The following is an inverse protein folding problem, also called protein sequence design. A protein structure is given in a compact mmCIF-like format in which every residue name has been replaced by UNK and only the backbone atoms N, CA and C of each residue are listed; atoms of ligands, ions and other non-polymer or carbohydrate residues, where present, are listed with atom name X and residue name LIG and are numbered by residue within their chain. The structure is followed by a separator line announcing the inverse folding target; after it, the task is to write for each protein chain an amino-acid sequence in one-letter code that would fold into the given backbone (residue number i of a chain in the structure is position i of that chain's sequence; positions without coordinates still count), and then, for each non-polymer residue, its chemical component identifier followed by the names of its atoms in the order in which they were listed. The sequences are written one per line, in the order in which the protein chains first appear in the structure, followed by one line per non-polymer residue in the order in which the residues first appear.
data_IF_739190635240
#
_entry.id   IF_739190635240
#
_cell.length_a   1.000
_cell.length_b   1.000
_cell.length_c   1.000
_cell.angle_alpha   90.00
_cell.angle_beta   90.00
_cell.angle_gamma   90.00
#
_symmetry.space_group_name_H-M   'P 1'
#
loop_
_entity.id
_entity.type
_entity.pdbx_description
1 polymer ?
#
# COMPACT_ATOMS: atom_id res chain seq x y z
N UNK A 1 -5.44 -31.32 49.98
CA UNK A 1 -5.13 -30.69 49.44
C UNK A 1 -5.54 -28.75 49.36
N UNK A 2 -5.54 -28.67 50.62
CA UNK A 2 -5.28 -27.34 50.95
C UNK A 2 -3.32 -26.84 51.47
N UNK A 3 -2.52 -28.37 51.87
CA UNK A 3 -1.91 -28.11 52.63
C UNK A 3 -0.35 -28.17 51.20
N UNK A 4 -0.91 -28.31 49.91
CA UNK A 4 -0.37 -28.08 48.91
C UNK A 4 -0.42 -26.88 48.11
N UNK A 5 -1.48 -26.41 48.19
CA UNK A 5 -1.47 -24.68 47.16
C UNK A 5 -0.97 -24.00 48.81
N UNK A 6 -0.96 -23.89 49.44
CA UNK A 6 0.14 -23.37 51.33
C UNK A 6 1.41 -23.40 50.57
N UNK A 7 2.13 -24.72 50.10
CA UNK A 7 3.32 -24.75 50.02
C UNK A 7 4.04 -24.17 48.47
N UNK A 8 2.96 -24.13 47.53
CA UNK A 8 3.47 -23.56 45.94
C UNK A 8 3.29 -21.71 46.55
N UNK A 9 2.60 -21.36 47.32
CA UNK A 9 2.58 -19.95 46.85
C UNK A 9 3.85 -19.69 48.64
N UNK A 10 3.91 -20.44 49.21
CA UNK A 10 5.49 -20.26 50.21
C UNK A 10 6.56 -20.11 49.12
N UNK A 11 6.44 -21.22 48.02
CA UNK A 11 7.57 -20.91 46.97
C UNK A 11 7.89 -20.04 46.25
N UNK A 12 6.53 -19.38 45.97
CA UNK A 12 6.33 -17.91 44.89
C UNK A 12 6.69 -17.10 45.63
N UNK A 13 6.54 -17.10 46.79
CA UNK A 13 6.87 -15.89 47.43
C UNK A 13 8.20 -15.41 47.89
N UNK A 14 8.70 -16.65 48.05
CA UNK A 14 10.66 -16.87 48.41
C UNK A 14 11.41 -16.67 46.84
N UNK A 15 10.67 -16.75 45.65
CA UNK A 15 10.77 -16.58 44.41
C UNK A 15 11.31 -15.07 44.53
N UNK A 16 9.80 -14.51 44.55
CA UNK A 16 9.55 -12.93 44.69
C UNK A 16 10.36 -11.89 45.60
N UNK A 17 11.12 -12.48 46.68
CA UNK A 17 11.94 -11.78 47.79
C UNK A 17 13.12 -11.67 47.56
N UNK A 18 13.28 -13.29 46.82
CA UNK A 18 15.21 -13.26 46.15
C UNK A 18 15.58 -12.30 45.41
N UNK A 19 14.35 -11.73 44.51
CA UNK A 19 14.60 -11.09 43.37
C UNK A 19 14.56 -9.39 44.10
N UNK A 20 14.09 -8.94 45.01
CA UNK A 20 14.53 -7.71 45.77
C UNK A 20 15.44 -7.26 46.34
N UNK A 21 16.64 -7.82 46.58
CA UNK A 21 17.54 -7.45 47.93
C UNK A 21 19.06 -8.43 47.42
N UNK A 22 19.69 -7.53 45.94
CA UNK A 22 20.70 -7.77 45.36
C UNK A 22 21.42 -6.92 44.91
N UNK A 23 22.06 -5.64 45.73
CA UNK A 23 22.56 -4.78 45.05
C UNK A 23 23.91 -5.33 44.88
N UNK A 24 24.89 -4.62 44.22
CA UNK A 24 25.77 -4.88 42.57
C UNK A 24 26.87 -5.85 43.20
N UNK A 25 26.74 -6.97 41.86
CA UNK A 25 27.90 -7.73 41.90
C UNK A 25 28.01 -7.59 40.41
N UNK A 26 29.45 -7.22 40.44
CA UNK A 26 30.44 -7.19 39.32
C UNK A 26 30.40 -8.13 38.54
N UNK A 27 29.80 -8.52 37.20
CA UNK A 27 29.61 -9.50 36.41
C UNK A 27 28.56 -9.08 35.29
N UNK A 28 28.43 -7.97 34.61
CA UNK A 28 27.59 -7.79 33.57
C UNK A 28 27.44 -8.33 32.18
N UNK A 29 27.02 -9.93 31.63
CA UNK A 29 26.93 -10.02 30.62
C UNK A 29 26.18 -9.43 29.28
N UNK A 30 26.57 -8.58 28.51
CA UNK A 30 26.86 -8.11 27.30
C UNK A 30 25.48 -7.66 26.85
N UNK A 31 25.59 -6.26 27.34
CA UNK A 31 24.76 -4.99 27.33
C UNK A 31 25.94 -3.68 26.98
N UNK A 32 26.88 -3.29 27.89
CA UNK A 32 27.73 -2.15 27.69
C UNK A 32 28.24 -2.35 26.59
N UNK A 33 29.04 -3.78 26.15
CA UNK A 33 30.48 -3.01 25.02
C UNK A 33 30.03 -3.35 23.59
N UNK A 34 27.98 -3.54 23.65
CA UNK A 34 27.76 -2.92 22.32
C UNK A 34 27.31 -1.96 22.39
N UNK A 35 26.76 -1.30 23.65
CA UNK A 35 26.60 0.37 23.61
C UNK A 35 27.60 1.10 23.41
N UNK A 36 28.53 0.53 24.37
CA UNK A 36 29.74 1.67 23.57
C UNK A 36 30.64 1.79 22.30
N UNK A 37 30.83 0.14 22.20
CA UNK A 37 30.87 0.52 20.37
C UNK A 37 30.14 1.18 19.90
N UNK A 38 28.54 1.38 20.05
CA UNK A 38 28.06 2.27 18.98
C UNK A 38 28.02 3.31 19.28
N UNK A 39 27.90 4.12 20.81
CA UNK A 39 28.87 5.03 21.37
C UNK A 39 30.24 5.93 20.07
N UNK A 40 30.46 4.85 20.60
CA UNK A 40 32.07 5.44 20.07
C UNK A 40 32.07 5.44 18.43
N UNK A 41 31.19 4.28 17.93
CA UNK A 41 31.16 4.91 16.26
C UNK A 41 30.07 6.32 16.21
N UNK A 42 29.19 6.41 16.99
CA UNK A 42 28.96 7.92 16.96
C UNK A 42 29.28 9.12 17.31
N UNK A 43 30.33 8.95 18.36
CA UNK A 43 31.59 9.82 18.18
C UNK A 43 32.63 9.88 17.39
N UNK A 44 33.27 8.68 17.05
CA UNK A 44 34.15 8.91 15.94
C UNK A 44 34.25 9.73 14.28
N UNK A 45 32.71 8.87 14.03
CA UNK A 45 32.60 9.35 12.33
C UNK A 45 31.68 10.92 12.88
N UNK A 46 32.41 12.07 12.58
CA UNK A 46 31.83 12.89 12.31
C UNK A 46 31.54 13.16 10.90
N UNK A 47 30.44 11.97 10.57
CA UNK A 47 29.60 11.47 9.02
C UNK A 47 29.35 13.03 8.11
N UNK A 48 30.35 13.58 7.64
CA UNK A 48 30.05 14.42 6.86
C UNK A 48 28.73 13.36 6.01
N UNK A 49 27.78 13.73 6.11
CA UNK A 49 26.74 13.30 4.83
C UNK A 49 27.22 13.44 3.44
N UNK A 50 27.58 12.94 2.94
CA UNK A 50 27.94 12.58 1.35
C UNK A 50 26.31 13.62 0.98
N UNK A 51 26.36 14.38 1.36
CA UNK A 51 25.21 14.87 0.20
C UNK A 51 25.82 14.54 -0.92
N UNK A 52 24.88 13.52 -1.54
CA UNK A 52 25.20 12.97 -3.16
C UNK A 52 24.41 14.31 -4.28
N UNK A 53 25.53 15.00 -3.93
CA UNK A 53 25.82 15.89 -5.47
C UNK A 53 27.24 15.32 -6.04
N UNK A 54 26.75 13.58 -6.42
CA UNK A 54 26.91 13.00 -7.44
C UNK A 54 27.20 13.88 -8.71
N UNK A 55 28.37 14.61 -9.09
CA UNK A 55 27.83 15.41 -10.06
C UNK A 55 27.72 14.08 -11.01
N UNK A 56 26.86 13.56 -11.75
CA UNK A 56 25.97 13.51 -12.86
C UNK A 56 26.26 13.83 -14.15
N UNK A 57 27.79 13.26 -14.93
CA UNK A 57 28.19 13.67 -15.85
C UNK A 57 27.24 13.83 -17.12
N UNK A 58 26.63 15.07 -17.32
CA UNK A 58 25.72 15.04 -18.35
C UNK A 58 25.83 15.54 -19.66
N UNK A 59 25.54 15.05 -20.81
CA UNK A 59 25.65 15.12 -22.06
C UNK A 59 25.61 16.62 -22.27
N UNK A 60 26.76 17.15 -22.69
CA UNK A 60 27.37 18.62 -23.32
C UNK A 60 26.21 18.86 -24.95
N UNK A 61 24.90 18.47 -24.80
CA UNK A 61 24.51 18.54 -26.19
C UNK A 61 23.72 20.26 -25.91
N UNK A 62 24.19 20.76 -25.30
CA UNK A 62 23.57 22.55 -25.63
C UNK A 62 24.27 23.44 -26.45
N UNK A 63 22.94 24.25 -27.27
CA UNK A 63 23.74 24.79 -28.18
C UNK A 63 24.78 26.46 -26.98
N UNK A 64 25.17 26.11 -25.93
CA UNK A 64 26.36 26.64 -25.45
C UNK A 64 27.14 25.92 -24.90
N UNK A 65 28.36 25.99 -24.77
CA UNK A 65 29.79 25.20 -24.09
C UNK A 65 29.59 25.22 -23.09
N UNK A 66 28.30 25.22 -22.06
CA UNK A 66 28.70 25.25 -20.74
C UNK A 66 28.34 23.43 -20.40
N UNK A 67 29.30 23.01 -19.61
CA UNK A 67 28.73 21.77 -19.03
C UNK A 67 27.73 22.09 -17.79
N UNK A 68 26.58 21.72 -17.93
CA UNK A 68 25.51 21.88 -17.06
C UNK A 68 25.92 20.79 -16.05
N UNK A 69 25.94 21.46 -14.53
CA UNK A 69 26.47 20.65 -13.46
C UNK A 69 25.11 19.93 -13.19
N UNK A 70 24.95 18.68 -13.23
CA UNK A 70 23.56 18.12 -12.34
C UNK A 70 23.97 17.58 -11.31
N UNK A 71 22.43 17.41 -10.27
CA UNK A 71 22.54 16.74 -8.95
C UNK A 71 20.87 16.19 -8.94
N UNK A 72 20.76 15.35 -8.06
CA UNK A 72 19.07 14.37 -8.21
C UNK A 72 18.56 15.59 -7.18
N UNK A 73 17.44 15.28 -7.31
CA UNK A 73 16.50 16.18 -6.99
C UNK A 73 15.48 15.32 -5.86
N UNK A 74 14.95 15.32 -4.92
CA UNK A 74 13.81 14.42 -4.25
C UNK A 74 12.37 15.79 -4.64
N UNK A 75 11.26 14.72 -4.78
CA UNK A 75 10.08 15.72 -4.99
C UNK A 75 9.53 15.30 -4.25
N UNK A 76 9.63 14.28 -2.86
CA UNK A 76 8.53 14.32 -1.78
C UNK A 76 10.22 14.92 -0.94
N UNK A 77 10.40 15.94 0.07
CA UNK A 77 11.55 16.28 0.63
C UNK A 77 11.84 15.08 1.63
N UNK A 78 13.51 15.02 1.63
CA UNK A 78 13.67 13.80 2.55
C UNK A 78 13.86 14.14 3.90
N UNK A 79 13.15 15.66 4.39
CA UNK A 79 12.92 15.38 5.82
C UNK A 79 11.11 14.87 6.15
N UNK A 80 10.63 14.78 5.38
CA UNK A 80 9.46 14.26 5.27
C UNK A 80 9.44 12.94 5.28
N UNK A 81 10.46 12.12 4.63
CA UNK A 81 10.76 11.06 4.64
C UNK A 81 11.03 10.75 5.80
N UNK A 82 12.59 10.96 6.14
CA UNK A 82 12.22 10.84 7.59
C UNK A 82 11.67 11.12 8.91
N UNK A 83 10.87 12.03 9.28
CA UNK A 83 10.14 12.15 10.26
C UNK A 83 8.90 11.25 9.94
N UNK A 84 8.16 10.71 8.52
CA UNK A 84 7.66 9.52 8.39
C UNK A 84 7.95 8.34 8.83
N UNK A 85 9.31 7.83 9.07
CA UNK A 85 9.54 6.64 9.22
C UNK A 85 9.98 6.87 10.62
N UNK A 86 10.46 7.72 10.96
CA UNK A 86 10.78 8.03 12.79
C UNK A 86 9.29 8.11 13.41
N UNK A 87 8.60 8.21 12.96
CA UNK A 87 7.35 8.15 13.93
C UNK A 87 6.75 7.18 13.71
N UNK A 88 6.28 6.32 12.52
CA UNK A 88 6.34 4.76 12.19
C UNK A 88 7.02 4.03 13.38
N UNK A 89 8.54 4.29 13.31
CA UNK A 89 9.35 2.87 14.15
C UNK A 89 8.89 3.63 16.15
N UNK A 90 8.87 5.09 16.21
CA UNK A 90 8.52 5.63 17.37
C UNK A 90 7.15 4.75 17.98
N UNK A 91 6.14 4.82 16.83
CA UNK A 91 4.58 4.67 17.47
C UNK A 91 4.59 3.00 17.21
N UNK A 92 5.65 2.73 16.70
CA UNK A 92 5.47 1.04 17.03
C UNK A 92 5.44 0.13 18.23
N UNK A 93 4.34 0.58 19.06
CA UNK A 93 3.88 -0.50 20.44
C UNK A 93 3.62 -1.84 20.24
N UNK A 94 3.09 -1.77 21.07
CA UNK A 94 2.31 -3.84 21.23
C UNK A 94 2.10 -4.42 20.43
N UNK A 95 1.52 -3.96 19.49
CA UNK A 95 1.15 -4.96 17.85
C UNK A 95 1.83 -5.00 16.75
N UNK A 96 3.18 -4.58 16.78
CA UNK A 96 3.82 -4.84 16.18
C UNK A 96 3.38 -4.53 14.17
N UNK A 97 2.20 -3.95 13.96
CA UNK A 97 1.48 -4.21 12.76
C UNK A 97 2.23 -2.86 11.68
N UNK A 98 3.03 -1.86 12.33
CA UNK A 98 3.80 -0.51 11.44
C UNK A 98 5.11 -1.16 11.36
N UNK A 99 5.96 -2.06 11.98
CA UNK A 99 7.35 -2.52 11.51
C UNK A 99 7.00 -3.12 10.64
N UNK A 100 6.13 -4.47 10.27
CA UNK A 100 5.82 -5.59 9.59
C UNK A 100 5.66 -4.82 8.22
N UNK A 101 4.44 -3.56 7.90
CA UNK A 101 4.79 -2.89 6.94
C UNK A 101 5.48 -2.61 6.11
N UNK A 102 6.59 -1.84 6.76
CA UNK A 102 7.70 -1.15 6.48
C UNK A 102 8.71 -1.95 6.12
N UNK A 103 8.94 -3.18 7.00
CA UNK A 103 9.71 -4.34 6.73
C UNK A 103 9.15 -4.98 5.19
N UNK A 104 8.59 -5.25 5.01
CA UNK A 104 7.63 -5.89 3.36
C UNK A 104 8.49 -4.86 2.87
N UNK A 105 7.71 -3.46 3.15
CA UNK A 105 8.21 -1.97 1.49
C UNK A 105 9.94 -2.51 1.90
N UNK A 106 10.45 -2.71 3.01
CA UNK A 106 12.39 -2.55 2.72
C UNK A 106 12.37 -3.35 2.03
N UNK A 107 11.88 -4.68 2.26
CA UNK A 107 12.41 -6.28 1.38
C UNK A 107 12.16 -6.32 0.30
N UNK A 108 11.01 -5.79 -0.59
CA UNK A 108 10.21 -5.56 -1.98
C UNK A 108 11.51 -4.53 -2.58
N UNK A 109 11.92 -3.16 -1.94
CA UNK A 109 12.67 -2.11 -2.35
C UNK A 109 14.26 -2.62 -2.49
N UNK A 110 15.06 -3.54 -1.25
CA UNK A 110 16.01 -4.48 -1.65
C UNK A 110 16.20 -4.80 -2.89
N UNK A 111 14.89 -5.98 -3.00
CA UNK A 111 15.19 -6.99 -4.40
C UNK A 111 15.01 -6.28 -5.32
N UNK A 112 14.08 -4.84 -5.08
CA UNK A 112 14.11 -4.23 -6.85
C UNK A 112 15.29 -3.73 -6.98
N UNK A 113 15.78 -3.16 -6.00
CA UNK A 113 17.35 -2.38 -6.17
C UNK A 113 18.78 -3.29 -6.42
N UNK A 114 18.11 -4.43 -6.23
CA UNK A 114 19.29 -5.41 -5.88
C UNK A 114 19.66 -5.97 -7.68
N UNK A 115 17.90 -5.94 -8.14
CA UNK A 115 17.99 -7.09 -9.23
C UNK A 115 18.55 -5.23 -10.80
N UNK A 116 18.20 -4.47 -10.18
CA UNK A 116 18.55 -3.20 -11.65
C UNK A 116 19.86 -2.74 -11.09
N UNK A 117 20.58 -2.92 -10.55
CA UNK A 117 21.99 -2.00 -10.03
C UNK A 117 22.85 -3.96 -10.54
N UNK A 118 23.03 -4.67 -11.77
CA UNK A 118 24.12 -5.51 -11.89
C UNK A 118 25.44 -5.06 -11.33
N UNK A 119 26.31 -5.79 -10.82
CA UNK A 119 27.65 -5.86 -10.02
C UNK A 119 28.77 -5.32 -11.19
N UNK A 120 28.85 -4.23 -10.92
CA UNK A 120 31.00 -4.29 -10.47
C UNK A 120 31.06 -2.68 -9.89
N UNK A 121 31.46 -2.15 -9.03
CA UNK A 121 31.66 -1.01 -7.87
C UNK A 121 32.00 -1.66 -6.46
N UNK A 122 32.52 -0.47 -5.98
CA UNK A 122 33.05 -0.86 -4.56
C UNK A 122 31.33 -0.04 -4.16
N UNK A 123 30.78 1.07 -3.84
CA UNK A 123 30.02 1.31 -3.69
C UNK A 123 28.69 0.39 -4.05
N UNK A 124 28.60 -0.22 -5.15
CA UNK A 124 27.28 -0.95 -5.60
C UNK A 124 27.38 -1.98 -4.48
N UNK A 125 28.68 -2.91 -4.10
CA UNK A 125 28.82 -3.92 -3.51
C UNK A 125 28.14 -3.47 -2.13
N UNK A 126 28.58 -2.21 -1.41
CA UNK A 126 28.41 -1.85 -0.20
C UNK A 126 26.55 -1.56 0.17
N UNK A 127 26.17 -0.93 -1.05
CA UNK A 127 24.58 -0.60 -1.21
C UNK A 127 24.23 -2.31 -1.03
N UNK A 128 24.67 -3.35 -1.73
CA UNK A 128 24.07 -4.54 -2.01
C UNK A 128 24.39 -5.35 -0.84
N UNK A 129 25.29 -4.96 -0.06
CA UNK A 129 25.66 -5.88 1.45
C UNK A 129 24.35 -5.63 2.28
N UNK A 130 24.14 -3.88 2.46
CA UNK A 130 22.68 -3.42 3.22
C UNK A 130 21.88 -3.81 3.08
N UNK A 131 21.91 -3.97 1.75
CA UNK A 131 20.30 -4.78 1.19
C UNK A 131 20.16 -5.94 1.85
N UNK A 132 20.71 -6.51 1.54
CA UNK A 132 21.03 -8.13 2.09
C UNK A 132 21.08 -8.32 3.80
N UNK A 133 21.94 -7.43 4.96
CA UNK A 133 22.10 -7.29 5.95
C UNK A 133 20.22 -6.94 6.74
N UNK A 134 19.59 -5.87 5.61
CA UNK A 134 18.08 -5.85 5.80
C UNK A 134 17.42 -7.07 5.65
N UNK A 135 17.33 -7.96 4.74
CA UNK A 135 16.56 -9.04 4.32
C UNK A 135 16.73 -10.08 5.50
N UNK A 136 18.14 -10.37 5.83
CA UNK A 136 17.88 -11.39 7.08
C UNK A 136 17.57 -10.45 8.05
N UNK A 137 17.46 -8.98 8.61
CA UNK A 137 17.22 -8.72 10.02
C UNK A 137 15.47 -8.82 9.87
N UNK A 138 14.71 -8.47 8.36
CA UNK A 138 13.50 -9.00 8.54
C UNK A 138 13.13 -10.27 8.61
N UNK A 139 13.88 -11.88 8.22
CA UNK A 139 13.69 -12.53 8.41
C UNK A 139 13.58 -12.95 9.51
N UNK A 140 14.66 -12.52 10.77
CA UNK A 140 14.60 -12.73 11.95
C UNK A 140 13.03 -11.95 12.56
N UNK A 141 13.01 -10.56 12.10
CA UNK A 141 11.51 -10.03 12.48
C UNK A 141 10.43 -11.00 12.65
N UNK A 142 10.62 -11.82 11.27
CA UNK A 142 9.09 -12.05 11.55
C UNK A 142 8.78 -13.49 11.56
N UNK A 143 10.18 -14.22 11.90
CA UNK A 143 10.42 -15.38 12.82
C UNK A 143 10.13 -15.80 14.05
N UNK A 144 11.06 -14.49 14.94
CA UNK A 144 11.00 -13.94 16.10
C UNK A 144 9.65 -13.56 16.52
N UNK A 145 8.42 -12.96 15.19
CA UNK A 145 7.39 -12.62 15.99
C UNK A 145 6.30 -13.78 16.68
N UNK A 146 6.97 -15.17 16.53
CA UNK A 146 6.38 -16.15 17.96
C UNK A 146 6.81 -16.08 19.01
N UNK A 147 7.78 -15.28 19.55
CA UNK A 147 8.35 -15.41 21.01
C UNK A 147 8.36 -14.01 20.95
N UNK A 148 8.20 -13.47 22.60
CA UNK A 148 8.03 -12.34 23.35
C UNK A 148 9.23 -11.50 23.39
N UNK A 149 10.70 -11.89 22.29
CA UNK A 149 11.52 -11.12 22.66
C UNK A 149 11.57 -10.45 21.42
N UNK A 150 10.89 -8.99 21.32
CA UNK A 150 10.89 -8.48 19.86
C UNK A 150 12.68 -8.30 20.20
N UNK A 151 13.25 -8.20 18.47
CA UNK A 151 14.85 -7.63 19.10
C UNK A 151 14.99 -6.48 19.31
N UNK A 152 16.36 -6.11 19.99
CA UNK A 152 16.20 -4.21 20.14
C UNK A 152 15.99 -3.76 19.45
N UNK A 153 15.23 -2.37 19.27
CA UNK A 153 15.14 -1.71 18.39
C UNK A 153 16.77 -0.91 18.39
N UNK A 154 17.38 -0.89 19.36
CA UNK A 154 18.80 -0.32 19.02
C UNK A 154 19.23 -1.34 17.52
N UNK A 155 19.27 -2.55 17.19
CA UNK A 155 19.74 -3.06 16.16
C UNK A 155 18.92 -2.43 14.75
N UNK A 156 18.02 -2.08 14.72
CA UNK A 156 17.06 -1.73 13.79
C UNK A 156 17.57 0.02 13.32
N UNK A 157 18.33 0.40 14.52
CA UNK A 157 18.76 2.19 14.18
C UNK A 157 20.04 2.39 14.36
N UNK A 158 20.59 1.42 14.25
CA UNK A 158 22.21 1.04 13.75
C UNK A 158 22.17 1.16 12.35
N UNK A 159 21.51 0.85 11.74
CA UNK A 159 20.87 1.37 10.68
C UNK A 159 20.33 2.98 10.14
N UNK A 160 20.77 3.71 10.96
CA UNK A 160 20.35 5.18 10.60
C UNK A 160 20.97 5.38 9.36
N UNK A 161 21.97 4.45 8.39
CA UNK A 161 22.30 4.63 7.31
C UNK A 161 21.54 3.99 6.33
N UNK A 162 20.64 3.04 6.31
CA UNK A 162 20.62 1.85 5.43
C UNK A 162 18.79 2.18 4.99
N UNK A 163 18.33 2.82 6.48
CA UNK A 163 16.67 4.05 6.30
C UNK A 163 16.98 4.66 5.32
N UNK A 164 18.31 5.02 5.66
CA UNK A 164 18.24 6.55 4.26
C UNK A 164 19.17 6.31 3.04
N UNK A 165 19.91 4.98 2.87
CA UNK A 165 20.39 4.05 1.57
C UNK A 165 19.00 3.95 0.73
N UNK A 166 18.29 3.16 1.50
CA UNK A 166 16.99 3.05 0.65
C UNK A 166 15.72 4.33 0.58
N UNK A 167 15.75 5.26 1.25
CA UNK A 167 14.89 6.82 0.85
C UNK A 167 16.01 7.51 0.15
N UNK A 168 16.69 7.85 -0.01
CA UNK A 168 17.78 8.62 -1.10
C UNK A 168 17.94 7.92 -2.33
N UNK A 169 17.14 6.69 -2.66
CA UNK A 169 17.39 6.26 -3.94
C UNK A 169 16.00 5.53 -4.52
N UNK A 170 14.76 5.89 -3.73
CA UNK A 170 13.69 5.64 -4.41
C UNK A 170 13.22 6.27 -5.82
N UNK A 171 13.72 5.63 -7.18
CA UNK A 171 14.16 6.14 -8.42
C UNK A 171 12.65 7.12 -8.97
N UNK A 172 11.39 6.82 -8.41
CA UNK A 172 10.19 7.30 -8.57
C UNK A 172 10.06 8.77 -8.04
N UNK A 173 11.01 8.92 -6.41
CA UNK A 173 10.91 9.73 -5.79
C UNK A 173 11.47 11.20 -6.68
N UNK A 174 12.97 10.64 -7.57
CA UNK A 174 14.07 11.59 -8.14
C UNK A 174 14.04 11.65 -9.68
N UNK A 175 14.49 13.06 -9.58
CA UNK A 175 15.07 13.11 -10.92
C UNK A 175 16.39 13.81 -11.19
N UNK A 176 16.82 13.97 -12.06
CA UNK A 176 18.31 14.72 -12.58
C UNK A 176 17.83 16.05 -12.92
N UNK A 177 18.41 17.10 -12.19
CA UNK A 177 18.24 18.61 -12.77
C UNK A 177 19.80 18.99 -12.37
N UNK A 178 19.83 20.52 -13.20
CA UNK A 178 20.97 21.39 -12.35
C UNK A 178 20.99 21.15 -11.14
N UNK A 179 22.37 21.72 -10.57
CA UNK A 179 22.63 21.57 -8.78
C UNK A 179 21.47 22.76 -8.19
N UNK A 180 21.66 22.58 -7.17
CA UNK A 180 20.60 23.73 -6.67
C UNK A 180 21.23 25.22 -6.51
N UNK A 181 22.61 25.19 -6.70
CA UNK A 181 23.12 26.34 -6.23
C UNK A 181 23.22 27.06 -7.61
N UNK A 182 22.91 26.17 -9.01
CA UNK A 182 22.80 27.02 -9.95
C UNK A 182 21.38 27.31 -10.46
N UNK A 183 20.81 27.23 -9.53
CA UNK A 183 19.22 27.31 -9.26
C UNK A 183 18.39 28.68 -8.91
N UNK A 184 17.21 29.03 -9.82
CA UNK A 184 16.59 29.93 -8.88
C UNK A 184 15.54 29.83 -7.71
N UNK A 185 14.66 28.61 -8.60
CA UNK A 185 13.74 27.86 -7.94
C UNK A 185 14.28 26.65 -6.46
N UNK A 186 15.07 26.37 -5.75
CA UNK A 186 15.38 25.85 -5.28
C UNK A 186 16.78 26.48 -4.09
N UNK A 187 16.13 26.47 -2.90
CA UNK A 187 14.96 26.31 -2.25
C UNK A 187 14.39 27.37 -2.09
N UNK A 188 12.92 26.66 -2.35
CA UNK A 188 11.13 26.98 -2.40
C UNK A 188 10.24 26.56 -2.64
N UNK A 189 9.17 26.94 -2.38
CA UNK A 189 7.86 25.62 -2.53
C UNK A 189 7.39 25.73 -3.55
N UNK A 190 7.82 26.74 -4.66
CA UNK A 190 7.46 26.35 -6.23
C UNK A 190 8.11 25.07 -6.32
N UNK A 191 9.56 24.67 -6.18
CA UNK A 191 10.26 23.69 -6.71
C UNK A 191 9.45 22.08 -6.68
N UNK A 192 8.86 21.61 -5.81
CA UNK A 192 8.30 20.32 -5.37
C UNK A 192 6.80 20.91 -6.10
N UNK A 193 5.97 22.04 -6.86
CA UNK A 193 4.71 21.75 -7.27
C UNK A 193 5.76 21.89 -8.88
N UNK A 194 6.78 22.59 -8.86
CA UNK A 194 6.67 22.59 -10.63
C UNK A 194 7.22 21.36 -11.28
N UNK A 195 7.54 20.22 -9.80
CA UNK A 195 8.62 19.25 -10.20
C UNK A 195 7.30 18.28 -11.65
N UNK A 196 6.25 18.67 -11.40
CA UNK A 196 5.35 18.01 -12.39
C UNK A 196 5.63 18.25 -13.69
N UNK A 197 6.44 19.19 -14.15
CA UNK A 197 6.25 19.18 -15.95
C UNK A 197 7.63 18.22 -16.13
N UNK A 198 8.54 17.76 -15.40
CA UNK A 198 9.77 17.01 -15.54
C UNK A 198 8.92 16.06 -15.31
N UNK A 199 7.76 14.99 -14.16
CA UNK A 199 7.68 14.20 -14.07
C UNK A 199 6.21 13.59 -14.79
N UNK A 200 5.83 14.37 -15.16
CA UNK A 200 4.52 14.53 -15.72
C UNK A 200 3.33 14.66 -14.31
N UNK A 201 2.05 15.38 -14.63
CA UNK A 201 1.00 15.93 -14.05
C UNK A 201 0.88 14.79 -13.10
N UNK A 202 0.53 13.59 -13.48
CA UNK A 202 -0.01 12.09 -12.70
C UNK A 202 0.37 11.61 -11.91
N UNK A 203 2.08 11.31 -12.18
CA UNK A 203 3.49 11.23 -11.54
C UNK A 203 3.21 11.81 -10.46
N UNK A 204 2.72 13.58 -10.82
CA UNK A 204 3.27 14.26 -9.61
C UNK A 204 2.09 14.03 -8.28
N UNK A 205 0.70 14.16 -9.04
CA UNK A 205 -0.57 13.78 -7.80
C UNK A 205 -0.40 12.39 -6.79
N UNK A 206 0.07 11.64 -7.36
CA UNK A 206 0.85 10.27 -6.76
C UNK A 206 1.42 10.81 -5.27
N UNK A 207 2.88 11.51 -5.74
CA UNK A 207 3.91 11.57 -5.10
C UNK A 207 2.86 12.98 -4.23
N UNK A 208 2.16 14.05 -4.62
CA UNK A 208 2.04 14.69 -3.61
C UNK A 208 0.77 14.49 -2.55
N UNK A 209 -0.04 13.55 -2.90
CA UNK A 209 -0.45 12.31 -1.79
C UNK A 209 -0.04 11.84 -1.27
N UNK A 210 0.73 11.04 -1.48
CA UNK A 210 1.95 10.01 -0.89
C UNK A 210 2.49 11.46 0.22
N UNK A 211 3.08 12.32 -0.30
CA UNK A 211 3.46 13.28 0.87
C UNK A 211 2.76 14.07 1.99
N UNK A 212 1.34 14.23 1.40
CA UNK A 212 0.17 14.25 2.54
C UNK A 212 0.11 12.94 3.34
N UNK A 213 -0.12 11.76 2.97
CA UNK A 213 -0.29 11.12 3.80
C UNK A 213 0.80 10.95 4.80
N UNK A 214 2.00 11.14 4.29
CA UNK A 214 3.01 10.64 5.07
C UNK A 214 2.85 11.78 6.69
N UNK A 215 2.62 13.35 6.03
CA UNK A 215 2.76 14.68 6.71
C UNK A 215 1.31 14.06 7.66
N UNK A 216 0.15 13.17 7.22
CA UNK A 216 -1.14 13.38 8.12
C UNK A 216 -1.00 12.14 9.14
N UNK A 217 -0.09 11.30 8.66
CA UNK A 217 0.54 10.44 10.11
C UNK A 217 1.57 10.70 10.65
N UNK A 218 2.50 11.73 10.10
CA UNK A 218 3.04 12.50 11.54
C UNK A 218 2.79 12.77 12.88
N UNK A 219 1.18 13.53 11.70
CA UNK A 219 0.80 14.98 12.48
C UNK A 219 -0.26 13.38 13.78
N UNK A 220 -0.66 12.68 12.83
CA UNK A 220 -1.99 11.67 13.80
C UNK A 220 -1.58 10.79 14.04
N UNK A 221 -0.70 9.97 14.12
CA UNK A 221 -0.27 9.01 14.46
C UNK A 221 -1.42 7.48 14.05
N UNK A 222 -2.89 7.95 13.18
CA UNK A 222 -3.37 7.39 12.94
C UNK A 222 -3.53 5.88 11.56
N UNK A 223 -3.57 5.01 12.20
CA UNK A 223 -2.89 3.57 11.07
C UNK A 223 -3.13 3.32 9.73
N UNK A 224 -4.61 4.13 9.66
CA UNK A 224 -5.12 3.63 7.86
C UNK A 224 -4.21 5.07 6.95
N UNK A 225 -3.65 6.08 7.81
CA UNK A 225 -2.75 7.25 6.66
C UNK A 225 -1.29 6.35 6.81
N UNK A 226 -1.14 5.72 7.54
CA UNK A 226 0.56 5.40 7.82
C UNK A 226 0.14 3.70 6.47
N UNK A 227 -0.99 2.75 6.55
CA UNK A 227 -1.22 1.79 5.65
C UNK A 227 -1.46 2.49 4.48
N UNK A 228 -1.89 3.36 4.19
CA UNK A 228 -2.10 3.90 2.57
C UNK A 228 -0.86 4.58 2.12
N UNK A 229 -0.55 5.17 3.12
CA UNK A 229 0.90 5.71 2.45
C UNK A 229 2.42 4.19 2.20
N UNK A 230 2.18 3.49 3.13
CA UNK A 230 2.79 2.43 2.90
C UNK A 230 2.63 1.61 1.47
N UNK A 231 0.97 1.37 0.56
CA UNK A 231 0.92 1.25 0.26
C UNK A 231 1.17 1.85 -1.24
N UNK A 232 0.94 3.11 -1.62
CA UNK A 232 0.98 4.01 -2.28
C UNK A 232 2.43 3.91 -2.42
N UNK A 233 3.51 3.88 -1.52
CA UNK A 233 5.04 4.06 -1.74
C UNK A 233 5.36 2.95 -2.24
N UNK A 234 4.76 1.67 -2.04
CA UNK A 234 5.12 0.60 -2.54
C UNK A 234 4.83 0.38 -4.16
N UNK A 235 3.53 0.85 -4.59
CA UNK A 235 3.14 0.70 -5.95
C UNK A 235 3.63 1.59 -6.63
N UNK A 236 4.49 3.38 -6.45
CA UNK A 236 5.08 4.00 -7.02
C UNK A 236 6.11 3.48 -7.00
N UNK A 237 7.15 2.95 -6.42
CA UNK A 237 8.34 1.89 -6.42
C UNK A 237 8.38 1.17 -7.16
N UNK A 238 7.19 0.64 -8.04
CA UNK A 238 7.39 -0.55 -8.68
C UNK A 238 7.14 0.00 -9.98
N UNK A 239 6.41 0.90 -10.40
CA UNK A 239 6.27 1.75 -11.47
C UNK A 239 7.91 2.27 -12.39
N UNK A 240 8.39 2.56 -11.48
CA UNK A 240 9.89 3.16 -11.91
C UNK A 240 11.20 2.75 -11.29
N UNK A 241 12.17 2.25 -12.01
CA UNK A 241 13.62 1.38 -11.81
C UNK A 241 14.77 2.44 -11.75
N UNK A 242 14.09 3.60 -12.52
CA UNK A 242 15.35 4.55 -12.31
C UNK A 242 14.63 5.97 -12.44
N UNK A 243 16.01 6.84 -12.15
CA UNK A 243 15.51 8.39 -11.86
C UNK A 243 14.77 9.16 -13.16
N UNK A 244 14.08 10.16 -13.05
CA UNK A 244 13.24 11.05 -14.39
C UNK A 244 14.80 11.48 -14.70
N UNK A 245 15.12 11.02 -15.81
CA UNK A 245 16.75 11.94 -16.57
C UNK A 245 16.17 13.00 -16.54
N UNK A 246 17.25 13.30 -17.11
CA UNK A 246 17.82 15.06 -17.15
C UNK A 246 17.46 15.62 -18.54
N UNK A 247 16.65 16.41 -18.83
CA UNK A 247 16.10 16.71 -20.06
C UNK A 247 16.27 18.53 -20.54
N UNK A 248 17.18 18.76 -21.67
CA UNK A 248 17.64 20.58 -21.43
C UNK A 248 16.27 20.43 -21.67
N UNK A 249 15.18 20.59 -22.12
CA UNK A 249 14.19 20.92 -23.32
C UNK A 249 13.18 21.28 -21.59
N UNK A 250 13.42 20.63 -20.76
CA UNK A 250 12.50 20.93 -19.36
C UNK A 250 12.91 22.19 -18.32
N UNK A 251 14.06 22.51 -18.66
CA UNK A 251 14.95 23.60 -18.19
C UNK A 251 14.97 24.82 -19.19
N UNK A 252 15.43 25.97 -18.15
CA UNK A 252 15.16 27.34 -18.81
C UNK A 252 16.33 28.19 -18.01
N UNK A 253 17.74 29.03 -18.61
CA UNK A 253 18.48 29.76 -18.35
C UNK A 253 18.03 30.60 -18.09
N UNK A 254 18.05 31.08 -17.66
CA UNK A 254 17.68 33.02 -16.86
C UNK A 254 19.60 33.64 -17.25
N UNK A 255 19.84 34.62 -18.39
CA UNK A 255 21.14 35.02 -18.37
C UNK A 255 21.37 35.87 -17.32
N UNK A 256 19.92 36.35 -17.04
CA UNK A 256 20.21 37.97 -15.80
C UNK A 256 20.93 37.16 -14.87
N UNK A 257 20.03 36.12 -14.05
CA UNK A 257 20.19 35.75 -13.15
C UNK A 257 21.57 34.63 -12.98
N UNK A 258 21.79 34.32 -13.67
CA UNK A 258 22.66 33.22 -14.54
C UNK A 258 22.17 31.83 -13.71
N UNK A 259 21.12 31.41 -13.62
CA UNK A 259 20.60 30.47 -12.87
C UNK A 259 19.28 29.76 -13.19
N UNK A 260 19.34 28.31 -13.53
CA UNK A 260 18.53 27.33 -14.31
C UNK A 260 16.78 27.71 -13.16
N UNK A 261 15.71 27.67 -13.93
CA UNK A 261 14.19 26.83 -13.52
C UNK A 261 13.79 26.21 -14.73
N UNK A 262 12.87 25.38 -13.65
CA UNK A 262 11.93 24.30 -14.74
C UNK A 262 11.12 25.12 -15.48
N UNK A 263 11.11 24.94 -16.61
CA UNK A 263 10.21 25.44 -17.80
C UNK A 263 8.70 24.94 -17.39
N UNK A 264 7.98 26.13 -17.06
CA UNK A 264 6.56 25.83 -16.61
C UNK A 264 5.79 26.23 -17.95
N UNK A 265 6.31 27.01 -19.09
CA UNK A 265 5.11 27.06 -19.88
C UNK A 265 4.52 25.83 -20.70
N UNK A 266 3.34 25.93 -21.14
CA UNK A 266 2.42 25.18 -21.59
C UNK A 266 2.63 24.09 -23.35
N UNK A 267 3.74 24.87 -23.66
CA UNK A 267 4.42 23.96 -24.80
C UNK A 267 5.09 22.72 -24.33
N UNK A 268 5.03 22.20 -23.39
CA UNK A 268 5.67 21.07 -23.21
C UNK A 268 4.21 19.79 -22.94
N UNK A 269 3.27 19.97 -23.14
CA UNK A 269 2.34 19.26 -23.43
C UNK A 269 2.58 19.03 -24.76
N UNK A 270 2.47 19.52 -25.95
CA UNK A 270 2.43 18.76 -26.97
C UNK A 270 3.39 18.07 -27.47
N UNK A 271 4.57 17.72 -27.31
CA UNK A 271 5.32 16.90 -27.92
C UNK A 271 5.31 15.55 -26.93
N UNK A 272 4.74 15.57 -25.73
CA UNK A 272 4.17 14.35 -25.62
C UNK A 272 3.00 13.99 -25.47
N UNK A 273 1.88 14.45 -26.43
CA UNK A 273 0.56 13.92 -27.27
C UNK A 273 0.91 13.19 -28.12
N UNK A 274 2.30 13.88 -28.74
CA UNK A 274 2.70 13.15 -30.39
C UNK A 274 3.25 11.20 -30.11
N UNK A 275 3.30 11.18 -28.74
CA UNK A 275 4.11 10.26 -28.16
C UNK A 275 3.17 9.01 -27.14
N UNK A 276 2.22 9.70 -26.90
CA UNK A 276 0.49 9.54 -26.04
C UNK A 276 -0.14 8.92 -26.66
N UNK A 277 -0.26 9.33 -28.24
CA UNK A 277 -1.16 8.91 -29.25
C UNK A 277 -0.57 7.26 -30.04
N UNK A 278 0.38 6.23 -29.51
CA UNK A 278 1.12 4.90 -29.45
C UNK A 278 0.68 4.26 -28.30
N UNK A 279 0.70 5.04 -26.97
CA UNK A 279 0.58 4.67 -25.67
C UNK A 279 -0.69 4.92 -25.63
N UNK A 280 -1.86 4.77 -26.27
CA UNK A 280 -3.45 5.13 -26.11
C UNK A 280 -4.44 3.66 -26.74
N UNK A 281 -3.63 2.85 -26.47
CA UNK A 281 -4.07 1.28 -26.33
C UNK A 281 -3.22 0.34 -25.74
N UNK A 282 -2.66 0.73 -24.07
CA UNK A 282 -2.45 -0.16 -23.13
C UNK A 282 -3.39 0.04 -22.41
N UNK A 283 -4.45 -1.28 -22.12
CA UNK A 283 -5.38 -1.63 -21.28
C UNK A 283 -4.56 -1.60 -20.19
N UNK A 284 -3.08 -1.86 -19.45
CA UNK A 284 -2.72 -1.80 -18.10
C UNK A 284 -1.92 -0.44 -18.16
N UNK A 285 -2.69 1.00 -18.27
CA UNK A 285 -2.58 2.76 -18.10
C UNK A 285 -3.34 2.71 -17.00
N UNK A 286 -2.55 2.34 -15.43
CA UNK A 286 -3.22 2.43 -14.46
C UNK A 286 -3.29 3.92 -14.16
N UNK A 287 -4.72 4.29 -13.86
CA UNK A 287 -5.63 5.67 -13.79
C UNK A 287 -5.23 5.78 -12.01
N UNK A 288 -4.70 6.87 -11.09
CA UNK A 288 -3.86 7.68 -10.00
C UNK A 288 -5.00 6.65 -8.96
N UNK A 289 -4.54 6.10 -7.85
CA UNK A 289 -5.04 5.45 -6.81
C UNK A 289 -5.99 6.03 -6.44
N UNK A 290 -5.53 7.65 -5.80
CA UNK A 290 -6.62 8.55 -5.45
C UNK A 290 -7.71 8.97 -6.02
N UNK A 291 -7.44 9.10 -7.39
CA UNK A 291 -8.76 9.10 -8.49
C UNK A 291 -9.48 8.37 -8.58
N UNK A 292 -9.24 6.64 -8.85
CA UNK A 292 -9.81 5.94 -8.38
C UNK A 292 -10.42 5.57 -7.50
N UNK A 293 -9.90 5.93 -5.60
CA UNK A 293 -10.85 6.08 -4.60
C UNK A 293 -12.00 7.57 -5.09
N UNK A 294 -11.45 8.36 -5.13
CA UNK A 294 -12.71 8.84 -5.00
C UNK A 294 -13.66 9.14 -6.17
N UNK A 295 -12.91 8.47 -7.76
CA UNK A 295 -14.17 7.93 -8.58
C UNK A 295 -15.07 6.51 -7.63
N UNK A 296 -13.96 5.76 -6.87
CA UNK A 296 -15.27 4.43 -6.78
C UNK A 296 -16.25 4.96 -5.41
N UNK A 297 -15.60 6.37 -4.78
CA UNK A 297 -16.39 6.19 -3.37
C UNK A 297 -17.58 7.47 -4.04
N UNK A 298 -17.42 7.73 -5.67
CA UNK A 298 -18.38 8.73 -6.33
C UNK A 298 -19.76 7.56 -6.53
N UNK A 299 -19.08 6.62 -7.42
CA UNK A 299 -19.64 5.16 -7.48
C UNK A 299 -20.46 4.38 -6.41
N UNK A 300 -20.54 4.39 -5.41
CA UNK A 300 -20.82 3.88 -4.33
C UNK A 300 -20.39 2.45 -4.45
N UNK A 301 -18.66 2.33 -4.47
CA UNK A 301 -18.25 1.20 -5.19
C UNK A 301 -16.89 0.91 -3.69
N UNK A 302 -17.03 1.46 -2.54
CA UNK A 302 -15.91 1.41 -1.91
C UNK A 302 -15.62 0.25 -0.83
N UNK A 303 -16.94 -0.42 -0.38
CA UNK A 303 -17.00 -1.81 0.31
C UNK A 303 -16.88 -2.81 -0.74
N UNK A 304 -17.55 -2.88 -2.11
CA UNK A 304 -17.32 -3.89 -2.88
C UNK A 304 -15.39 -3.70 -3.69
N UNK A 305 -14.84 -2.56 -4.01
CA UNK A 305 -13.32 -2.98 -4.28
C UNK A 305 -12.93 -3.41 -2.81
N UNK A 306 -12.52 -3.07 -1.05
CA UNK A 306 -12.21 -3.42 -0.03
C UNK A 306 -12.77 -5.26 -0.51
N UNK A 307 -13.41 -5.53 -0.03
CA UNK A 307 -13.98 -7.30 -0.56
C UNK A 307 -13.34 -8.13 -1.64
N UNK A 308 -13.03 -7.44 -2.73
CA UNK A 308 -12.28 -7.93 -3.97
C UNK A 308 -10.95 -7.61 -3.54
N UNK A 309 -10.06 -7.03 -2.89
CA UNK A 309 -8.83 -7.03 -2.69
C UNK A 309 -8.55 -7.57 -1.27
N UNK A 310 -9.29 -7.96 -0.46
CA UNK A 310 -9.30 -9.22 0.10
C UNK A 310 -9.07 -10.32 -0.31
N UNK A 311 -10.03 -10.79 -1.28
CA UNK A 311 -10.12 -11.93 -2.19
C UNK A 311 -8.70 -11.84 -3.22
N UNK A 312 -8.08 -10.61 -3.24
CA UNK A 312 -6.95 -11.04 -4.36
C UNK A 312 -6.07 -10.98 -3.46
N UNK A 313 -5.42 -10.65 -2.43
CA UNK A 313 -4.61 -10.76 -1.67
C UNK A 313 -4.63 -12.18 -0.96
N UNK A 314 -5.36 -12.65 -0.89
CA UNK A 314 -5.25 -14.07 0.09
C UNK A 314 -5.46 -14.91 -0.97
N UNK A 315 -6.65 -16.14 -1.47
CA UNK A 315 -6.27 -17.22 -2.64
C UNK A 315 -6.98 -17.03 -3.96
N UNK A 316 -6.98 -15.42 -4.30
CA UNK A 316 -7.72 -15.73 -5.38
C UNK A 316 -8.91 -15.78 -5.84
N UNK A 317 -8.99 -16.35 -7.18
CA UNK A 317 -10.43 -16.96 -7.64
C UNK A 317 -10.03 -18.53 -7.47
N UNK A 318 -11.18 -18.99 -7.52
CA UNK A 318 -11.16 -20.54 -7.66
C UNK A 318 -12.14 -20.78 -8.89
N UNK A 319 -11.84 -21.86 -9.80
CA UNK A 319 -12.36 -21.87 -11.31
C UNK A 319 -13.81 -22.60 -11.05
N UNK A 320 -14.76 -22.11 -11.00
CA UNK A 320 -16.50 -22.79 -11.14
C UNK A 320 -16.77 -22.69 -12.35
N UNK A 321 -16.32 -22.98 -13.37
CA UNK A 321 -16.36 -23.80 -15.02
C UNK A 321 -17.78 -24.39 -15.17
N UNK A 322 -18.09 -24.90 -14.13
CA UNK A 322 -19.37 -25.94 -14.37
C UNK A 322 -20.46 -25.00 -14.27
N UNK A 323 -20.77 -23.50 -13.91
CA UNK A 323 -21.85 -22.53 -14.38
C UNK A 323 -21.22 -21.62 -15.81
N UNK A 324 -21.92 -21.56 -16.31
CA UNK A 324 -21.68 -20.79 -17.08
C UNK A 324 -22.14 -19.33 -17.10
N UNK A 325 -21.96 -18.61 -15.92
CA UNK A 325 -21.95 -17.36 -15.30
C UNK A 325 -22.60 -17.13 -14.24
N UNK A 326 -22.45 -15.71 -13.33
CA UNK A 326 -22.78 -15.64 -12.22
C UNK A 326 -24.21 -15.74 -12.30
N UNK A 327 -24.91 -15.27 -13.31
CA UNK A 327 -26.82 -15.87 -12.93
C UNK A 327 -27.20 -17.32 -12.70
N UNK A 328 -26.28 -18.18 -13.61
CA UNK A 328 -26.46 -19.55 -13.52
C UNK A 328 -26.12 -19.84 -11.89
N UNK A 329 -25.04 -19.26 -11.64
CA UNK A 329 -24.61 -19.41 -10.26
C UNK A 329 -25.73 -19.20 -9.06
N UNK A 330 -26.28 -18.21 -9.43
CA UNK A 330 -27.20 -17.38 -8.40
C UNK A 330 -28.62 -18.12 -8.69
N UNK A 331 -29.04 -18.82 -9.72
CA UNK A 331 -30.10 -19.33 -9.83
C UNK A 331 -29.94 -20.41 -9.07
N UNK A 332 -28.97 -21.33 -9.04
CA UNK A 332 -28.75 -22.20 -7.96
C UNK A 332 -28.53 -22.57 -6.94
N UNK A 333 -27.80 -20.99 -6.43
CA UNK A 333 -27.72 -20.97 -4.98
C UNK A 333 -28.74 -20.68 -4.02
N UNK A 334 -28.89 -21.49 -3.02
CA UNK A 334 -29.95 -21.60 -1.94
C UNK A 334 -29.36 -20.18 -0.88
N UNK A 335 -30.09 -19.90 -0.30
CA UNK A 335 -29.91 -18.40 0.25
C UNK A 335 -29.19 -18.62 1.95
N UNK A 336 -29.34 -20.08 2.68
CA UNK A 336 -28.70 -20.16 3.58
C UNK A 336 -27.11 -21.42 3.39
N UNK A 337 -27.40 -22.05 2.05
CA UNK A 337 -26.04 -22.50 1.66
C UNK A 337 -25.22 -21.97 0.94
N UNK A 338 -25.79 -21.14 -0.75
CA UNK A 338 -24.88 -20.56 -1.14
C UNK A 338 -24.48 -19.50 -1.07
N UNK A 339 -25.87 -18.72 -0.47
CA UNK A 339 -25.41 -17.23 -0.92
C UNK A 339 -24.56 -16.68 0.95
N UNK A 340 -25.19 -17.58 1.75
CA UNK A 340 -24.68 -17.50 3.20
C UNK A 340 -23.39 -18.02 3.61
N UNK A 341 -23.43 -19.59 3.20
CA UNK A 341 -22.78 -20.27 3.61
C UNK A 341 -21.44 -19.80 2.61
N UNK A 342 -21.58 -19.84 1.36
CA UNK A 342 -20.05 -19.49 0.61
C UNK A 342 -19.81 -18.18 0.59
N UNK A 343 -20.92 -17.21 1.02
CA UNK A 343 -20.40 -15.81 1.48
C UNK A 343 -19.32 -16.07 2.89
N UNK A 344 -20.19 -16.88 3.70
CA UNK A 344 -18.71 -17.08 4.82
C UNK A 344 -17.45 -17.64 4.40
N UNK A 345 -17.80 -18.35 3.53
CA UNK A 345 -16.43 -19.23 2.87
C UNK A 345 -15.38 -18.15 1.99
N UNK A 346 -15.61 -17.75 1.11
CA UNK A 346 -15.07 -16.92 0.59
C UNK A 346 -14.83 -15.30 1.30
N UNK A 347 -15.42 -15.09 2.29
CA UNK A 347 -15.07 -14.08 2.55
C UNK A 347 -13.67 -14.24 3.95
N UNK A 348 -13.53 -15.39 4.41
CA UNK A 348 -12.62 -16.51 5.13
C UNK A 348 -12.59 -15.74 6.66
N UNK A 349 -14.14 -15.99 6.93
CA UNK A 349 -14.14 -16.81 8.04
C UNK A 349 -14.44 -18.18 8.49
N UNK A 350 -14.45 -18.60 7.74
CA UNK A 350 -14.40 -20.20 7.68
C UNK A 350 -13.37 -20.90 8.55
N UNK A 351 -12.96 -21.62 9.66
CA UNK A 351 -12.07 -22.08 10.20
C UNK A 351 -10.88 -23.07 9.41
N UNK A 352 -11.02 -23.29 8.28
CA UNK A 352 -9.92 -23.83 7.55
C UNK A 352 -10.03 -22.89 5.85
N UNK A 353 -10.26 -21.99 5.78
CA UNK A 353 -10.61 -20.88 4.54
C UNK A 353 -10.07 -19.93 4.37
N UNK A 354 -8.91 -19.13 4.09
CA UNK A 354 -8.73 -18.15 3.20
C UNK A 354 -9.46 -17.38 2.85
N UNK A 355 -9.89 -16.18 2.22
CA UNK A 355 -10.95 -15.11 1.60
C UNK A 355 -10.14 -15.70 0.48
N UNK A 356 -11.40 -15.91 -0.97
CA UNK A 356 -11.51 -16.52 -2.22
C UNK A 356 -12.47 -15.34 -2.86
N UNK A 357 -12.79 -15.89 -4.12
CA UNK A 357 -13.73 -15.75 -5.11
C UNK A 357 -13.93 -16.78 -6.10
N UNK A 358 -15.11 -16.78 -6.86
CA UNK A 358 -14.83 -17.53 -7.76
C UNK A 358 -15.69 -17.37 -9.34
N UNK A 359 -14.77 -17.86 -10.44
CA UNK A 359 -14.71 -17.31 -11.68
C UNK A 359 -15.61 -18.50 -12.66
N UNK A 360 -16.40 -17.94 -13.18
CA UNK A 360 -17.40 -18.93 -13.79
C UNK A 360 -16.84 -18.63 -15.58
N UNK A 361 -17.71 -19.35 -16.09
CA UNK A 361 -17.06 -19.73 -17.71
C UNK A 361 -17.32 -18.64 -18.78
N UNK A 362 -17.83 -18.32 -18.38
CA UNK A 362 -18.10 -16.40 -19.11
C UNK A 362 -17.07 -15.46 -18.94
N UNK A 363 -16.15 -15.90 -17.71
CA UNK A 363 -15.46 -14.97 -16.56
C UNK A 363 -15.80 -13.80 -16.08
N UNK A 364 -17.00 -14.02 -16.03
CA UNK A 364 -17.67 -13.45 -14.65
C UNK A 364 -17.36 -13.72 -13.56
N UNK A 365 -17.80 -13.27 -12.36
CA UNK A 365 -16.94 -13.63 -10.67
C UNK A 365 -17.78 -13.25 -10.07
N UNK A 366 -17.57 -13.99 -8.88
CA UNK A 366 -18.29 -13.34 -7.42
C UNK A 366 -17.09 -13.46 -5.91
N UNK A 367 -17.64 -12.67 -5.29
CA UNK A 367 -16.49 -12.30 -4.26
C UNK A 367 -17.11 -12.51 -3.19
N UNK A 368 -17.12 -12.98 -1.36
CA UNK A 368 -17.39 -13.07 -0.31
C UNK A 368 -17.69 -11.54 0.47
N UNK A 369 -18.91 -11.56 0.98
CA UNK A 369 -19.00 -10.05 1.41
C UNK A 369 -19.93 -10.58 2.88
N UNK A 370 -19.51 -9.56 3.80
CA UNK A 370 -19.87 -10.06 5.42
C UNK A 370 -20.19 -8.74 6.08
N UNK A 371 -21.56 -8.36 6.64
CA UNK A 371 -21.69 -7.76 7.18
C UNK A 371 -21.14 -6.35 7.91
N UNK A 372 -19.95 -7.14 8.48
CA UNK A 372 -18.83 -6.49 9.19
C UNK A 372 -18.08 -5.49 8.00
N UNK A 373 -17.91 -5.79 6.53
CA UNK A 373 -17.82 -4.98 5.74
C UNK A 373 -18.30 -3.73 5.21
N UNK A 374 -19.54 -3.88 5.47
CA UNK A 374 -20.62 -2.72 5.58
C UNK A 374 -20.14 -1.60 6.57
N UNK A 375 -19.76 -2.17 7.75
CA UNK A 375 -19.76 -1.36 8.97
C UNK A 375 -19.03 -0.49 8.69
N UNK A 376 -19.51 1.00 9.37
CA UNK A 376 -18.52 2.04 9.04
C UNK A 376 -18.29 2.43 7.32
N UNK A 377 -19.06 1.76 6.57
CA UNK A 377 -18.95 1.98 5.08
C UNK A 377 -20.19 3.06 4.52
N UNK A 378 -19.59 3.72 3.75
CA UNK A 378 -20.69 5.05 3.00
C UNK A 378 -21.22 4.54 1.84
N UNK A 379 -20.87 3.38 1.16
CA UNK A 379 -21.54 3.17 0.07
C UNK A 379 -23.46 2.99 0.19
N UNK A 380 -23.75 3.74 -0.70
CA UNK A 380 -25.55 4.07 -0.18
C UNK A 380 -26.04 3.19 0.05
N UNK A 381 -26.01 1.45 -0.30
CA UNK A 381 -26.88 0.36 -0.37
C UNK A 381 -26.75 0.01 1.47
N UNK A 382 -25.53 0.50 2.13
CA UNK A 382 -24.92 0.35 3.72
C UNK A 382 -26.80 0.21 5.34
N UNK A 383 -27.37 1.44 4.18
CA UNK A 383 -28.16 2.33 4.78
C UNK A 383 -29.83 2.18 3.86
N UNK A 384 -30.13 1.61 2.80
CA UNK A 384 -31.09 1.35 2.54
C UNK A 384 -32.28 0.48 2.77
N UNK A 385 -32.30 -0.66 3.23
CA UNK A 385 -33.49 -1.31 3.89
C UNK A 385 -33.07 -1.86 5.37
N UNK A 386 -31.97 -2.41 5.44
CA UNK A 386 -31.33 -2.89 6.61
C UNK A 386 -29.93 -1.70 7.02
N UNK A 387 -30.16 -1.53 8.07
CA UNK A 387 -29.08 -0.68 8.33
C UNK A 387 -27.58 -1.56 9.07
N UNK A 388 -27.14 -1.69 8.08
CA UNK A 388 -25.71 -2.51 8.18
C UNK A 388 -24.62 -1.64 9.02
N UNK A 389 -24.87 -0.65 9.30
CA UNK A 389 -23.63 -0.27 10.23
C UNK A 389 -23.60 -0.20 11.81
N UNK A 390 -25.02 -1.04 12.38
CA UNK A 390 -24.85 -0.88 14.05
C UNK A 390 -24.15 -2.54 13.87
N UNK A 391 -23.07 -2.27 15.74
CA UNK A 391 -22.78 -2.97 15.94
C UNK A 391 -22.69 -4.75 16.50
N UNK A 392 -24.19 -4.88 17.29
CA UNK A 392 -24.34 -5.81 17.61
C UNK A 392 -25.28 -7.16 16.57
N UNK A 393 -25.94 -6.56 15.39
CA UNK A 393 -26.53 -7.89 14.52
C UNK A 393 -25.32 -7.72 13.29
N UNK A 394 -24.55 -6.84 13.09
CA UNK A 394 -24.09 -6.54 11.54
C UNK A 394 -23.21 -8.07 11.08
N UNK A 395 -22.90 -9.08 12.65
CA UNK A 395 -21.86 -10.16 12.56
C UNK A 395 -22.63 -11.44 11.76
N UNK A 396 -23.94 -11.46 11.78
CA UNK A 396 -24.67 -12.12 11.32
C UNK A 396 -24.81 -12.54 9.88
N UNK A 397 -24.11 -11.41 9.24
CA UNK A 397 -24.78 -11.85 7.91
C UNK A 397 -23.38 -11.73 7.05
N UNK A 398 -24.17 -12.51 5.94
CA UNK A 398 -22.98 -12.94 4.63
C UNK A 398 -24.12 -12.96 3.68
N UNK A 399 -23.20 -12.96 2.56
CA UNK A 399 -23.10 -12.45 0.95
C UNK A 399 -22.41 -12.39 0.22
N UNK A 400 -22.86 -12.62 -1.14
CA UNK A 400 -22.18 -12.23 -2.46
C UNK A 400 -22.27 -10.94 -3.12
N UNK A 401 -21.01 -10.82 -3.39
CA UNK A 401 -20.75 -9.52 -4.81
C UNK A 401 -20.55 -9.89 -5.82
N UNK A 402 -21.27 -9.99 -7.01
CA UNK A 402 -21.28 -10.52 -8.31
C UNK A 402 -20.97 -9.77 -9.12
N UNK A 403 -20.26 -9.87 -10.19
CA UNK A 403 -19.58 -9.17 -11.09
C UNK A 403 -19.55 -9.76 -12.71
N UNK A 404 -19.84 -8.70 -14.16
CA UNK A 404 -19.94 -9.15 -14.99
C UNK A 404 -18.68 -10.05 -15.86
N UNK A 405 -18.54 -10.04 -16.54
CA UNK A 405 -17.36 -10.69 -17.90
C UNK A 405 -16.36 -9.75 -17.75
N UNK A 406 -17.03 -8.38 -17.71
CA UNK A 406 -15.74 -7.47 -17.84
C UNK A 406 -15.47 -6.38 -16.44
N UNK A 407 -15.83 -7.30 -15.32
CA UNK A 407 -15.55 -7.15 -13.89
C UNK A 407 -16.52 -5.57 -13.77
N UNK A 408 -17.27 -5.41 -14.47
CA UNK A 408 -18.42 -4.87 -13.89
C UNK A 408 -19.63 -4.79 -12.44
N UNK A 409 -19.47 -4.43 -11.51
CA UNK A 409 -20.76 -4.50 -10.12
C UNK A 409 -22.10 -4.92 -11.15
N UNK A 410 -22.69 -5.99 -10.61
CA UNK A 410 -24.09 -6.20 -10.69
C UNK A 410 -24.55 -5.87 -9.64
N UNK A 411 -24.54 -6.92 -8.62
CA UNK A 411 -25.41 -7.35 -7.48
C UNK A 411 -24.49 -7.44 -6.00
N UNK A 412 -25.37 -7.03 -5.06
CA UNK A 412 -24.93 -7.11 -4.18
C UNK A 412 -25.87 -8.12 -3.24
N UNK A 413 -25.97 -9.67 -2.89
CA UNK A 413 -27.18 -10.59 -2.35
C UNK A 413 -26.40 -10.96 -1.11
N UNK A 414 -26.65 -10.39 0.07
CA UNK A 414 -26.92 -10.61 1.62
C UNK A 414 -27.93 -11.23 2.46
N UNK A 415 -27.33 -11.93 3.33
CA UNK A 415 -28.39 -12.66 4.15
C UNK A 415 -27.99 -12.89 5.55
N UNK A 416 -28.81 -12.86 6.49
CA UNK A 416 -27.95 -13.65 7.80
C UNK A 416 -28.33 -15.27 7.97
N UNK A 417 -27.67 -16.07 8.67
CA UNK A 417 -28.20 -17.51 9.14
C UNK A 417 -29.58 -17.45 9.20
N UNK A 418 -30.07 -16.74 9.94
CA UNK A 418 -31.71 -17.16 10.28
C UNK A 418 -32.57 -16.55 8.67
N UNK A 419 -32.53 -15.59 8.52
CA UNK A 419 -32.96 -15.60 7.44
C UNK A 419 -32.98 -16.02 6.13
N UNK A 420 -31.66 -16.93 5.80
CA UNK A 420 -30.98 -17.57 4.69
C UNK A 420 -32.05 -18.90 5.18
N UNK A 421 -31.99 -19.23 6.61
CA UNK A 421 -32.90 -20.69 6.96
C UNK A 421 -34.59 -20.65 6.40
N UNK A 422 -35.01 -19.06 6.27
CA UNK A 422 -36.02 -19.29 6.12
C UNK A 422 -36.17 -18.73 4.26
N UNK A 423 -34.80 -18.82 3.49
CA UNK A 423 -35.44 -18.87 2.47
C UNK A 423 -35.31 -16.63 1.59
N UNK A 424 -34.37 -16.14 2.74
CA UNK A 424 -34.73 -14.94 2.24
C UNK A 424 -33.62 -13.87 2.78
N UNK A 425 -33.72 -12.98 2.18
CA UNK A 425 -32.45 -11.94 1.98
C UNK A 425 -32.62 -10.84 1.33
N UNK A 426 -31.34 -9.55 1.31
CA UNK A 426 -31.48 -8.66 0.38
C UNK A 426 -30.76 -8.58 -0.46
N UNK A 427 -31.14 -7.80 -1.78
CA UNK A 427 -30.34 -7.77 -3.29
C UNK A 427 -30.42 -6.48 -3.62
N UNK A 428 -29.20 -5.72 -3.94
CA UNK A 428 -29.11 -4.21 -4.55
C UNK A 428 -28.31 -4.97 -5.57
N UNK A 429 -29.35 -4.15 -6.49
CA UNK A 429 -28.70 -3.65 -7.91
C UNK A 429 -27.91 -3.07 -8.54
N UNK A 430 -26.58 -3.06 -9.04
CA UNK A 430 -25.69 -1.75 -9.53
C UNK A 430 -26.77 -1.38 -10.84
N UNK A 431 -26.65 -0.03 -11.08
CA UNK A 431 -27.16 0.54 -11.76
C UNK A 431 -26.95 2.79 -11.50
N UNK A 432 -27.07 3.03 -13.02
CA UNK A 432 -26.22 4.16 -12.66
C UNK A 432 -25.66 5.18 -12.10
N UNK A 433 -24.61 3.97 -11.86
CA UNK A 433 -23.74 4.97 -10.65
C UNK A 433 -23.72 4.70 -9.61
N UNK A 434 -24.96 3.52 -8.89
CA UNK A 434 -25.57 3.85 -7.17
C UNK A 434 -26.10 2.20 -7.50
N UNK A 435 -26.43 1.67 -6.00
CA UNK A 435 -26.96 0.77 -5.83
C UNK A 435 -28.55 0.98 -5.52
N UNK A 436 -29.25 -0.11 -5.98
CA UNK A 436 -30.91 0.34 -5.93
C UNK A 436 -31.47 -0.88 -5.08
N UNK A 437 -32.03 -1.08 -4.11
CA UNK A 437 -33.16 -2.51 -3.61
C UNK A 437 -33.71 -2.86 -4.37
N UNK A 438 -33.69 -4.33 -3.96
CA UNK A 438 -34.66 -5.13 -5.16
C UNK A 438 -35.43 -6.01 -4.19
N UNK A 439 -36.69 -6.05 -3.80
CA UNK A 439 -37.61 -7.12 -2.58
C UNK A 439 -37.99 -8.28 -3.51
N UNK A 440 -37.48 -8.71 -4.49
CA UNK A 440 -37.84 -9.80 -5.15
C UNK A 440 -36.87 -10.57 -5.62
N UNK A 441 -36.92 -11.63 -5.31
CA UNK A 441 -35.46 -12.31 -5.19
C UNK A 441 -35.54 -12.90 -7.16
N UNK A 442 -36.74 -13.18 -7.70
CA UNK A 442 -36.60 -12.99 -8.99
C UNK A 442 -35.74 -11.41 -9.56
N UNK A 443 -35.29 -10.99 -9.03
CA UNK A 443 -34.46 -9.29 -9.81
C UNK A 443 -33.71 -9.68 -10.52
N UNK A 444 -32.85 -11.24 -10.72
CA UNK A 444 -31.99 -11.61 -11.93
C UNK A 444 -32.53 -11.95 -13.22
N UNK A 445 -33.70 -12.72 -13.05
CA UNK A 445 -34.85 -12.35 -14.65
C UNK A 445 -35.26 -11.19 -14.91
N UNK A 446 -36.27 -10.59 -14.09
CA UNK A 446 -37.06 -9.26 -14.31
C UNK A 446 -35.98 -8.28 -14.54
N UNK A 447 -34.76 -7.80 -13.72
CA UNK A 447 -34.25 -7.08 -14.55
C UNK A 447 -33.29 -6.86 -15.75
N UNK A 448 -32.55 -8.03 -15.54
CA UNK A 448 -31.69 -8.57 -16.84
C UNK A 448 -32.15 -9.34 -18.47
N UNK A 449 -33.28 -9.50 -17.69
CA UNK A 449 -33.94 -10.16 -19.38
C UNK A 449 -33.07 -11.40 -20.02
N UNK A 450 -32.11 -12.19 -19.09
CA UNK A 450 -31.45 -12.89 -19.86
C UNK A 450 -30.08 -12.55 -20.15
N UNK A 451 -29.47 -11.43 -19.76
CA UNK A 451 -28.23 -11.19 -19.93
C UNK A 451 -27.28 -11.12 -19.09
N UNK A 452 -26.21 -11.35 -18.60
CA UNK A 452 -25.29 -11.74 -17.88
C UNK A 452 -24.15 -10.30 -17.62
N UNK A 453 -24.18 -9.59 -18.50
CA UNK A 453 -23.98 -8.18 -18.28
C UNK A 453 -24.46 -7.09 -17.56
N UNK A 454 -23.34 -6.18 -16.59
CA UNK A 454 -24.16 -5.12 -15.71
C UNK A 454 -25.21 -3.94 -16.21
N UNK A 455 -26.38 -3.73 -15.01
CA UNK A 455 -27.00 -2.82 -16.27
C UNK A 455 -26.30 -1.56 -16.06
N UNK A 456 -25.32 -0.69 -15.51
CA UNK A 456 -24.38 -0.18 -15.98
C UNK A 456 -23.44 -0.51 -16.84
N UNK A 457 -23.62 -0.01 -18.14
CA UNK A 457 -22.35 -0.29 -19.33
C UNK A 457 -20.80 0.59 -18.71
N UNK A 458 -21.63 1.78 -18.00
CA UNK A 458 -20.00 3.13 -17.91
C UNK A 458 -19.94 2.50 -16.56
N UNK A 459 -19.87 1.47 -15.50
CA UNK A 459 -19.55 0.90 -14.30
C UNK A 459 -18.36 1.23 -13.97
N UNK A 460 -17.44 1.72 -13.25
CA UNK A 460 -16.15 1.23 -12.84
C UNK A 460 -15.93 -0.43 -13.50
N UNK A 461 -14.90 -0.61 -13.82
CA UNK A 461 -14.07 -2.03 -14.02
C UNK A 461 -13.14 -2.79 -13.25
N UNK A 462 -13.22 -3.78 -12.79
CA UNK A 462 -12.48 -4.15 -12.14
C UNK A 462 -12.00 -5.38 -12.46
N UNK A 463 -10.79 -5.69 -13.05
CA UNK A 463 -10.51 -6.60 -13.89
C UNK A 463 -9.57 -7.88 -13.19
N UNK A 464 -10.08 -8.57 -13.09
CA UNK A 464 -9.05 -9.61 -12.31
C UNK A 464 -7.60 -9.65 -13.55
N UNK A 465 -6.77 -9.38 -12.97
CA UNK A 465 -5.23 -10.21 -13.00
C UNK A 465 -4.90 -11.18 -13.32
N UNK A 466 -5.34 -12.19 -13.50
CA UNK A 466 -5.26 -13.48 -13.51
C UNK A 466 -3.10 -13.73 -13.61
N UNK A 467 -2.66 -13.68 -12.47
CA UNK A 467 -1.34 -14.12 -12.23
C UNK A 467 -1.33 -15.59 -13.31
N UNK A 468 -0.33 -15.73 -14.41
CA UNK A 468 0.04 -16.77 -14.86
C UNK A 468 0.70 -18.46 -13.86
#
# INVERSE_FOLDING_TARGET
MLVLRKIILLLQLSTFVGFVHSQPGSGGLHGDAIEAQCLAFFRREQIRVPIALEHVGGPSSGSGNNQVRLARHHIIPVRILISFFNSAVQRNGEHNTVISGLMNLMGFLSDDALTHYPGSGSLREYIRRDLQDMRHLQTLYVMDSETENNPPLDVLFSSDYLVRSVYQWMPANIFIGPEPQIRSDDPGDQFEVNSRYIIGEENFQRLDTLRRLMISYVDTGHLNEYNEAIELLSEISRGRHSPYSYSPDQWEYNSWTQRYNIKTTSNNRRKRDVLADVVDKDPYCLIPIEIIKISIENYNLMIVARVLERAKKNKGFYDESSYNSWKDWYADSQWQFGIYGDGISMSGEGWIYNAYGYKFADSSFAVGILGTDAKNGTDNWVNMKHDFTETEGVRDYAGQVYFDKNGRPVAIVITSNAWGQAGTGWSFIYNDGKWEYESTDSWDERRFAGRTESLDSEAPRFLMQLHP
#
